data_IF_818089000530
#
_entry.id   IF_818089000530
#
_cell.length_a   1.000
_cell.length_b   1.000
_cell.length_c   1.000
_cell.angle_alpha   90.00
_cell.angle_beta   90.00
_cell.angle_gamma   90.00
#
_symmetry.space_group_name_H-M   'P 1'
#
loop_
_entity.id
_entity.type
_entity.pdbx_description
1 polymer ?
#
# COMPACT_ATOMS: atom_id res chain seq x y z
N UNK A 1 1.24 -15.15 2.68
CA UNK A 1 2.19 -13.77 2.39
C UNK A 1 1.00 -12.60 1.57
N UNK A 2 0.69 -11.32 2.53
CA UNK A 2 0.04 -10.77 2.02
C UNK A 2 0.74 -8.74 1.69
N UNK A 3 0.97 -8.16 0.88
CA UNK A 3 1.94 -6.67 0.73
C UNK A 3 0.69 -5.94 1.14
N UNK A 4 0.96 -5.33 2.47
CA UNK A 4 0.55 -4.51 3.45
C UNK A 4 0.79 -2.88 2.52
N UNK A 5 0.12 -2.67 1.64
CA UNK A 5 -0.09 -1.44 0.96
C UNK A 5 -0.89 -0.57 1.61
N UNK A 6 -1.51 -0.25 2.32
CA UNK A 6 -2.51 0.06 3.39
C UNK A 6 -1.18 1.11 4.24
N UNK A 7 -0.44 0.05 4.44
CA UNK A 7 0.61 0.72 5.78
C UNK A 7 1.95 1.75 5.11
N UNK A 8 2.20 0.58 3.57
CA UNK A 8 3.24 1.50 3.08
C UNK A 8 2.82 3.07 3.15
N UNK A 9 1.52 2.61 2.10
CA UNK A 9 0.50 4.07 1.46
C UNK A 9 0.80 5.40 3.00
N UNK A 10 0.76 4.98 4.30
CA UNK A 10 0.67 5.26 5.21
C UNK A 10 1.61 5.88 5.92
N UNK A 11 2.97 5.15 5.82
CA UNK A 11 4.07 5.77 6.24
C UNK A 11 4.78 6.87 5.27
N UNK A 12 4.28 6.77 4.19
CA UNK A 12 4.62 7.82 2.98
C UNK A 12 4.40 8.86 2.61
N UNK A 13 2.75 9.15 4.35
CA UNK A 13 2.51 10.43 4.11
C UNK A 13 0.98 9.96 3.74
N UNK A 14 0.65 9.29 2.97
CA UNK A 14 -0.98 8.87 2.80
C UNK A 14 -0.71 8.43 0.73
N UNK A 15 -2.37 8.12 0.31
CA UNK A 15 -2.01 7.74 -1.18
C UNK A 15 -1.74 9.16 -1.76
N UNK A 16 -2.71 10.15 -1.34
CA UNK A 16 -2.32 11.94 -2.32
C UNK A 16 -0.23 11.93 -2.46
N UNK A 17 0.27 11.78 -0.97
CA UNK A 17 2.05 12.24 -0.78
C UNK A 17 2.39 11.47 -2.11
N UNK A 18 2.14 10.10 -1.84
CA UNK A 18 2.58 9.11 -2.67
C UNK A 18 2.73 8.97 -4.48
N UNK A 19 1.60 9.37 -4.50
CA UNK A 19 0.82 10.23 -6.12
C UNK A 19 1.87 11.01 -6.56
N UNK A 20 2.05 12.49 -5.43
CA UNK A 20 3.08 13.45 -6.03
C UNK A 20 4.25 13.00 -6.01
N UNK A 21 4.77 11.92 -5.43
CA UNK A 21 6.51 12.05 -5.04
C UNK A 21 6.51 11.06 -6.43
N UNK A 22 5.78 9.97 -6.61
CA UNK A 22 5.59 9.40 -8.16
C UNK A 22 5.04 9.80 -9.05
N UNK A 23 4.71 11.13 -9.52
CA UNK A 23 4.13 11.44 -10.46
C UNK A 23 2.83 10.55 -11.32
N UNK A 24 2.22 10.44 -10.55
CA UNK A 24 1.00 9.18 -10.89
C UNK A 24 -0.15 10.03 -10.69
N UNK A 25 -1.26 10.00 -11.24
CA UNK A 25 -2.74 10.13 -11.24
C UNK A 25 -3.12 10.09 -9.33
N UNK A 26 -3.50 10.60 -8.84
CA UNK A 26 -4.07 10.55 -7.47
C UNK A 26 -5.20 9.75 -6.92
N UNK A 27 -5.55 9.17 -8.05
CA UNK A 27 -6.83 7.77 -7.85
C UNK A 27 -5.88 6.73 -7.83
N UNK A 28 -4.62 6.45 -8.38
CA UNK A 28 -4.13 5.23 -8.87
C UNK A 28 -3.45 4.40 -7.40
N UNK A 29 -3.16 5.21 -6.44
CA UNK A 29 -2.56 4.36 -5.10
C UNK A 29 -3.50 4.02 -4.35
N UNK A 30 -4.81 4.47 -4.35
CA UNK A 30 -6.38 4.25 -4.06
C UNK A 30 -6.47 2.49 -4.78
N UNK A 31 -6.15 2.54 -6.22
CA UNK A 31 -6.44 1.05 -6.78
C UNK A 31 -5.91 -0.12 -6.53
N UNK A 32 -4.59 0.40 -6.03
CA UNK A 32 -3.74 -0.67 -5.65
C UNK A 32 -4.05 -0.97 -4.07
N UNK A 33 -4.72 -0.69 -3.29
CA UNK A 33 -5.09 -1.34 -1.98
C UNK A 33 -6.81 -1.84 -2.35
N UNK A 34 -7.60 -1.45 -3.22
CA UNK A 34 -8.85 -2.17 -3.69
C UNK A 34 -8.30 -3.50 -3.81
N UNK A 35 -7.31 -3.43 -5.16
CA UNK A 35 -6.74 -4.53 -6.02
C UNK A 35 -5.72 -5.28 -4.95
N UNK A 36 -5.20 -5.02 -3.68
CA UNK A 36 -4.51 -5.65 -3.31
C UNK A 36 -3.14 -5.77 -4.02
N UNK A 37 -2.41 -4.85 -4.91
CA UNK A 37 -1.69 -4.98 -6.20
C UNK A 37 -1.19 -3.79 -6.17
N UNK A 38 0.05 -3.67 -6.31
CA UNK A 38 0.98 -3.23 -6.45
C UNK A 38 1.88 -3.32 -7.68
N UNK A 39 2.38 -2.69 -9.03
CA UNK A 39 3.05 -3.62 -10.13
C UNK A 39 4.44 -2.92 -9.80
N UNK A 40 5.61 -3.87 -10.11
CA UNK A 40 7.16 -3.66 -9.79
C UNK A 40 7.53 -1.93 -10.52
N UNK A 41 7.39 -1.86 -11.79
CA UNK A 41 7.30 -0.44 -11.94
C UNK A 41 7.12 1.05 -10.95
N UNK A 42 5.90 1.02 -10.28
CA UNK A 42 5.34 2.14 -9.35
C UNK A 42 6.19 1.34 -8.50
N UNK A 43 6.82 0.33 -7.35
CA UNK A 43 7.48 0.11 -6.23
C UNK A 43 8.63 0.34 -6.59
N UNK A 44 9.31 0.38 -7.47
CA UNK A 44 10.79 1.05 -7.89
C UNK A 44 10.41 2.57 -7.97
N UNK A 45 9.52 3.11 -8.75
CA UNK A 45 10.10 4.82 -8.09
C UNK A 45 9.34 5.08 -6.91
N UNK A 46 8.65 4.30 -6.46
CA UNK A 46 8.67 4.73 -4.69
C UNK A 46 9.96 4.46 -4.55
N UNK A 47 10.65 3.60 -4.48
CA UNK A 47 12.28 2.90 -3.89
C UNK A 47 12.89 4.16 -4.45
N UNK A 48 12.88 4.53 -5.65
CA UNK A 48 14.08 5.76 -6.06
C UNK A 48 13.31 7.23 -5.27
N UNK A 49 12.46 7.17 -4.66
CA UNK A 49 11.96 8.38 -3.96
C UNK A 49 11.89 8.15 -2.38
N UNK A 50 12.26 6.81 -2.09
CA UNK A 50 12.69 7.07 -0.68
C UNK A 50 13.32 5.59 -0.74
N UNK A 51 15.19 6.03 -0.85
CA UNK A 51 16.14 4.61 -0.91
C UNK A 51 16.55 3.96 0.42
N UNK A 52 15.75 4.79 1.38
CA UNK A 52 15.59 4.13 2.53
C UNK A 52 14.69 3.16 3.13
N UNK A 53 13.65 2.83 2.22
CA UNK A 53 12.76 2.01 2.16
C UNK A 53 12.75 0.88 2.34
N UNK A 54 12.27 -0.40 3.42
CA UNK A 54 12.60 -1.42 3.24
C UNK A 54 11.14 -2.08 3.08
N UNK A 55 10.97 -2.79 2.04
CA UNK A 55 9.94 -3.33 0.98
C UNK A 55 9.40 -4.36 1.93
N UNK A 56 10.54 -4.91 2.63
CA UNK A 56 10.17 -6.68 3.41
C UNK A 56 9.24 -6.07 4.64
N UNK A 57 9.94 -4.89 5.24
CA UNK A 57 8.79 -4.51 6.49
C UNK A 57 7.12 -4.69 6.21
N UNK A 58 6.81 -4.50 4.69
CA UNK A 58 4.83 -4.58 4.54
C UNK A 58 4.51 -5.67 4.03
N UNK A 59 5.69 -6.65 4.24
CA UNK A 59 4.97 -8.02 4.00
C UNK A 59 4.54 -8.64 5.34
N UNK A 60 3.61 -8.75 5.60
CA UNK A 60 2.57 -9.63 6.99
C UNK A 60 2.39 -10.97 5.99
N UNK A 61 2.39 -12.12 7.48
CA UNK A 61 1.97 -13.01 7.41
C UNK A 61 0.30 -13.46 7.49
N UNK A 62 0.02 -14.23 6.04
CA UNK A 62 -1.57 -14.62 6.28
C UNK A 62 -1.88 -15.22 7.98
N UNK A 63 -2.39 -14.12 8.49
CA UNK A 63 -2.96 -14.71 9.98
C UNK A 63 -3.37 -13.27 10.53
N UNK A 64 -2.82 -11.82 10.49
CA UNK A 64 -4.03 -10.69 11.09
C UNK A 64 -5.20 -10.20 9.99
N UNK A 65 -5.41 -10.77 9.14
CA UNK A 65 -6.54 -9.69 8.16
C UNK A 65 -8.22 -10.24 8.88
N UNK A 66 -8.44 -10.85 9.65
CA UNK A 66 -9.89 -11.49 10.02
C UNK A 66 -10.23 -11.01 11.72
N UNK A 67 -10.54 -9.59 11.64
CA UNK A 67 -10.44 -9.00 13.13
C UNK A 67 -11.89 -7.99 12.77
N UNK A 68 -11.83 -7.44 11.74
CA UNK A 68 -13.04 -6.61 11.92
C UNK A 68 -14.69 -6.42 10.63
N UNK A 69 -14.45 -8.06 10.85
CA UNK A 69 -16.27 -8.08 9.79
C UNK A 69 -17.26 -8.96 10.84
N UNK A 70 -17.38 -7.88 11.83
CA UNK A 70 -18.95 -8.06 12.62
C UNK A 70 -19.50 -7.27 11.97
N UNK A 71 -20.18 -7.12 10.40
CA UNK A 71 -21.10 -6.98 10.19
C UNK A 71 -22.17 -7.49 10.77
N UNK A 72 -22.75 -7.31 12.26
CA UNK A 72 -24.01 -7.73 12.09
C UNK A 72 -25.52 -7.50 11.51
N UNK A 73 -25.69 -8.41 10.45
CA UNK A 73 -27.14 -7.84 9.59
C UNK A 73 -28.39 -8.29 10.82
N UNK A 74 -29.36 -7.65 11.21
CA UNK A 74 -30.95 -7.99 12.11
C UNK A 74 -31.29 -8.87 11.20
#
# INVERSE_FOLDING_TARGET
MHFNIQKLLNDLGGASAVAKQVGIGRTVPYGWVRRAFIGSHHLSKIKEANPELDINDYFEQEGEYDANNTGHST
#
